data_IF_478356070121
#
_entry.id   IF_478356070121
#
_cell.length_a   1.000
_cell.length_b   1.000
_cell.length_c   1.000
_cell.angle_alpha   90.00
_cell.angle_beta   90.00
_cell.angle_gamma   90.00
#
_symmetry.space_group_name_H-M   'P 1'
#
loop_
_entity.id
_entity.type
_entity.pdbx_description
1 polymer ?
#
# COMPACT_ATOMS: atom_id res chain seq x y z
N UNK A 1 10.39 9.57 -16.37
CA UNK A 1 10.67 9.24 -14.70
C UNK A 1 10.98 8.02 -14.64
N UNK A 2 12.14 7.63 -13.66
CA UNK A 2 12.67 6.62 -13.35
C UNK A 2 11.86 5.69 -11.69
N UNK A 3 12.07 4.17 -11.77
CA UNK A 3 11.45 3.70 -11.00
C UNK A 3 12.85 3.75 -9.56
N UNK A 4 12.06 3.71 -8.61
CA UNK A 4 13.14 3.91 -6.88
C UNK A 4 14.11 2.72 -7.79
N UNK A 5 15.43 3.55 -7.23
CA UNK A 5 16.51 2.66 -7.49
C UNK A 5 16.44 1.79 -5.88
N UNK A 6 16.04 0.49 -6.13
CA UNK A 6 16.14 -0.27 -5.14
C UNK A 6 17.70 -0.56 -4.67
N UNK A 7 18.09 -0.16 -3.59
CA UNK A 7 19.18 -0.64 -2.63
C UNK A 7 19.27 -0.70 -0.85
N UNK A 8 18.70 -1.75 -0.89
CA UNK A 8 18.14 -1.68 1.00
C UNK A 8 19.07 -2.38 1.25
N UNK A 9 19.59 -1.37 2.24
CA UNK A 9 21.41 -1.80 3.07
C UNK A 9 20.89 -3.35 3.85
N UNK A 10 22.23 -3.27 3.35
CA UNK A 10 22.94 -5.13 3.69
C UNK A 10 22.11 -5.32 5.16
N UNK A 11 22.86 -4.65 5.85
CA UNK A 11 22.54 -4.78 7.17
C UNK A 11 20.93 -5.32 7.70
N UNK A 12 20.21 -4.72 6.80
CA UNK A 12 18.50 -5.54 7.28
C UNK A 12 18.63 -7.01 6.28
N UNK A 13 19.33 -6.80 4.80
CA UNK A 13 19.13 -8.19 4.61
C UNK A 13 19.54 -9.28 5.21
N UNK A 14 21.08 -8.81 5.61
CA UNK A 14 21.89 -10.13 6.54
C UNK A 14 21.08 -10.22 8.08
N UNK A 15 20.27 -9.01 8.87
CA UNK A 15 19.56 -9.46 9.65
C UNK A 15 18.45 -10.46 9.38
N UNK A 16 17.37 -9.88 9.08
CA UNK A 16 16.72 -10.59 8.16
C UNK A 16 16.79 -12.53 7.84
N UNK A 17 17.86 -12.73 7.35
CA UNK A 17 18.69 -13.72 7.22
C UNK A 17 19.16 -14.48 8.53
N UNK A 18 19.54 -13.66 9.35
CA UNK A 18 19.99 -14.35 10.70
C UNK A 18 18.50 -14.56 11.41
N UNK A 19 17.98 -13.66 11.58
CA UNK A 19 16.28 -14.05 12.39
C UNK A 19 15.72 -15.41 11.72
N UNK A 20 16.18 -15.61 10.67
CA UNK A 20 15.18 -16.60 9.76
C UNK A 20 15.87 -17.97 9.67
N UNK A 21 16.66 -17.95 10.30
CA UNK A 21 17.74 -19.61 9.89
C UNK A 21 18.40 -19.46 8.39
N UNK A 22 19.02 -18.12 7.98
CA UNK A 22 19.21 -18.36 7.04
C UNK A 22 18.56 -17.86 5.67
N UNK A 23 16.99 -18.13 5.72
CA UNK A 23 15.69 -17.29 4.56
C UNK A 23 15.57 -16.09 4.85
N UNK A 24 15.61 -15.51 3.85
CA UNK A 24 15.55 -13.93 3.44
C UNK A 24 13.60 -13.77 3.56
N UNK A 25 12.81 -14.84 2.78
CA UNK A 25 11.54 -14.41 3.38
C UNK A 25 10.91 -15.72 4.30
N UNK A 26 9.64 -14.81 5.16
CA UNK A 26 9.28 -15.63 5.83
C UNK A 26 8.62 -16.89 5.33
N UNK A 27 7.59 -16.07 4.01
CA UNK A 27 6.50 -17.28 3.42
C UNK A 27 7.07 -17.65 2.08
N UNK A 28 7.03 -18.78 2.30
CA UNK A 28 7.56 -19.72 1.09
C UNK A 28 6.77 -19.75 -0.05
N UNK A 29 5.15 -19.91 0.36
CA UNK A 29 3.95 -20.19 -0.35
C UNK A 29 2.67 -19.35 -0.13
N UNK A 30 1.85 -18.64 -1.03
CA UNK A 30 0.87 -18.15 -1.27
C UNK A 30 -0.38 -19.31 -1.65
N UNK A 31 -1.66 -19.06 -0.79
CA UNK A 31 -2.90 -19.42 -0.98
C UNK A 31 -3.40 -18.35 -1.37
N UNK A 32 -3.54 -18.46 -2.86
CA UNK A 32 -3.98 -17.34 -3.56
C UNK A 32 -5.56 -16.86 -3.36
N UNK A 33 -6.22 -17.78 -2.68
CA UNK A 33 -7.75 -17.53 -2.28
C UNK A 33 -7.97 -16.86 -1.43
N UNK A 34 -6.79 -16.93 -0.60
CA UNK A 34 -6.66 -16.52 0.87
C UNK A 34 -6.02 -14.97 1.10
N UNK A 35 -5.38 -14.76 -0.30
CA UNK A 35 -4.03 -13.18 -0.63
C UNK A 35 -5.04 -12.36 -0.66
N UNK A 36 -5.00 -11.05 -0.47
CA UNK A 36 -5.46 -9.78 -1.17
C UNK A 36 -4.61 -9.22 -1.31
N UNK A 37 -4.16 -8.56 -2.70
CA UNK A 37 -3.28 -7.33 -3.21
C UNK A 37 -4.56 -6.51 -2.46
N UNK A 38 -3.78 -5.54 -2.00
CA UNK A 38 -3.91 -4.10 -1.49
C UNK A 38 -3.16 -3.06 -1.94
N UNK A 39 -3.92 -2.01 -2.78
CA UNK A 39 -3.34 -0.71 -3.50
C UNK A 39 -3.61 0.14 -2.87
N UNK A 40 -2.96 0.92 -2.01
CA UNK A 40 -2.77 1.96 -0.96
C UNK A 40 -2.74 3.50 -2.02
N UNK A 41 -3.81 4.63 -2.15
CA UNK A 41 -3.50 5.67 -2.41
C UNK A 41 -3.33 5.85 -3.81
N UNK A 42 -3.64 5.14 -4.66
CA UNK A 42 -3.57 5.54 -6.30
C UNK A 42 -4.27 6.53 -6.84
N UNK A 43 -4.37 7.47 -5.86
CA UNK A 43 -5.50 8.28 -6.18
C UNK A 43 -4.77 9.67 -7.16
N UNK A 44 -5.53 10.46 -7.69
CA UNK A 44 -4.76 11.64 -8.52
C UNK A 44 -4.19 12.45 -7.31
N UNK A 45 -4.67 13.22 -6.73
CA UNK A 45 -4.10 13.55 -5.69
C UNK A 45 -2.74 13.20 -4.87
N UNK A 46 -2.27 12.07 -5.25
CA UNK A 46 -0.78 11.22 -4.64
C UNK A 46 -0.09 11.12 -6.23
N UNK A 47 -0.61 10.93 -7.38
CA UNK A 47 -0.54 10.17 -8.59
C UNK A 47 -0.17 11.97 -9.54
N UNK A 48 -1.19 12.63 -9.55
CA UNK A 48 -1.51 12.97 -11.27
C UNK A 48 -0.18 14.65 -10.56
N UNK A 49 0.15 14.94 -11.82
CA UNK A 49 0.98 16.26 -11.72
C UNK A 49 0.48 17.51 -11.40
N UNK A 50 1.21 18.18 -10.18
CA UNK A 50 0.43 19.46 -10.23
C UNK A 50 -0.18 19.05 -8.57
N UNK A 51 -1.23 18.20 -8.27
CA UNK A 51 -2.24 17.75 -7.22
C UNK A 51 -0.59 18.10 -6.04
N UNK A 52 -1.30 18.14 -5.14
CA UNK A 52 -0.55 19.16 -3.31
C UNK A 52 0.58 17.78 -2.90
N UNK A 53 0.23 16.38 -3.20
CA UNK A 53 1.07 15.58 -2.46
C UNK A 53 1.53 14.52 -3.05
N UNK A 54 1.90 14.99 -4.89
CA UNK A 54 2.49 14.38 -5.95
C UNK A 54 3.83 13.28 -5.37
N UNK A 55 3.64 12.36 -5.22
CA UNK A 55 5.11 11.78 -5.32
C UNK A 55 5.41 10.65 -6.78
N UNK A 56 5.97 11.96 -7.29
CA UNK A 56 6.21 11.53 -8.63
C UNK A 56 6.65 10.35 -9.27
N UNK A 57 7.38 9.53 -8.59
CA UNK A 57 7.49 7.91 -8.87
C UNK A 57 6.52 7.25 -8.55
N UNK A 58 5.43 7.44 -8.16
CA UNK A 58 3.96 7.02 -8.07
C UNK A 58 3.55 6.36 -9.49
N UNK A 59 3.77 6.78 -10.91
CA UNK A 59 3.01 6.97 -11.84
C UNK A 59 3.75 5.35 -12.72
N UNK A 60 5.59 5.13 -12.23
CA UNK A 60 6.54 4.34 -12.34
C UNK A 60 5.71 2.83 -11.72
N UNK A 61 4.85 2.80 -11.32
CA UNK A 61 4.60 1.91 -10.26
C UNK A 61 3.47 1.35 -10.55
N UNK A 62 2.60 1.81 -11.36
CA UNK A 62 1.54 1.74 -12.19
C UNK A 62 1.37 0.12 -12.83
N UNK A 63 2.58 0.44 -13.70
CA UNK A 63 2.36 -1.46 -14.91
C UNK A 63 2.58 -2.22 -13.57
N UNK A 64 3.66 -1.84 -12.36
CA UNK A 64 3.58 -3.16 -12.02
C UNK A 64 2.67 -3.52 -10.91
N UNK A 65 2.15 -2.63 -10.80
CA UNK A 65 0.33 -2.63 -9.96
C UNK A 65 -0.41 -3.83 -10.53
N UNK A 66 -0.38 -3.00 -11.87
CA UNK A 66 -2.00 -3.77 -12.63
C UNK A 66 -1.38 -4.93 -13.18
N UNK A 67 -0.16 -5.60 -13.09
CA UNK A 67 0.11 -6.74 -13.47
C UNK A 67 0.14 -8.24 -12.72
N UNK A 68 0.55 -7.20 -11.26
CA UNK A 68 0.30 -8.18 -9.87
C UNK A 68 -1.09 -8.25 -9.64
N UNK A 69 -2.38 -7.04 -9.62
CA UNK A 69 -3.83 -7.48 -9.93
C UNK A 69 -4.37 -8.17 -11.43
N UNK A 70 -3.17 -8.10 -11.88
CA UNK A 70 -4.27 -9.20 -13.15
C UNK A 70 -3.71 -10.40 -12.45
N UNK A 71 -2.66 -11.12 -12.27
CA UNK A 71 -2.49 -12.54 -11.62
C UNK A 71 -2.96 -12.71 -10.33
N UNK A 72 -2.91 -11.64 -9.05
CA UNK A 72 -3.53 -12.03 -8.12
C UNK A 72 -5.33 -12.43 -8.46
N UNK A 73 -5.96 -11.93 -9.79
CA UNK A 73 -7.51 -12.35 -9.82
C UNK A 73 -7.36 -13.59 -10.10
N UNK A 74 -6.35 -13.81 -11.55
CA UNK A 74 -6.36 -15.06 -12.20
C UNK A 74 -6.12 -16.00 -11.26
N UNK A 75 -5.25 -16.03 -10.35
CA UNK A 75 -5.19 -17.06 -9.41
C UNK A 75 -6.04 -17.29 -8.28
N UNK A 76 -7.46 -16.64 -8.27
CA UNK A 76 -8.46 -16.71 -7.69
C UNK A 76 -8.11 -15.90 -6.06
N UNK A 77 -7.40 -15.34 -6.07
CA UNK A 77 -6.98 -13.66 -5.11
C UNK A 77 -8.03 -12.81 -5.31
N UNK A 78 -7.99 -11.72 -4.05
CA UNK A 78 -8.96 -10.60 -4.16
C UNK A 78 -7.91 -9.24 -4.33
N UNK A 79 -8.27 -8.92 -5.35
CA UNK A 79 -8.13 -7.22 -5.53
C UNK A 79 -8.70 -6.19 -4.59
N UNK A 80 -8.22 -5.11 -3.69
CA UNK A 80 -8.39 -4.14 -2.95
C UNK A 80 -8.20 -3.13 -3.38
N UNK A 81 -8.49 -1.74 -3.53
CA UNK A 81 -7.87 -0.32 -4.00
C UNK A 81 -8.54 0.06 -2.29
N UNK A 82 -7.57 1.12 -1.92
CA UNK A 82 -7.73 1.35 -0.82
C UNK A 82 -7.77 2.92 -1.23
N UNK A 83 -8.28 4.24 -0.74
CA UNK A 83 -8.99 5.27 -1.32
C UNK A 83 -9.11 5.98 -0.07
N UNK A 84 -7.89 6.88 0.43
CA UNK A 84 -8.12 8.11 1.26
C UNK A 84 -9.54 9.14 0.87
N UNK A 85 -10.31 9.19 2.27
CA UNK A 85 -10.88 10.34 1.99
C UNK A 85 -10.79 11.54 3.16
N UNK A 86 -10.52 12.77 2.56
CA UNK A 86 -10.78 14.05 4.07
C UNK A 86 -11.85 14.12 3.76
N UNK A 87 -12.66 13.97 5.41
CA UNK A 87 -13.65 14.64 5.77
C UNK A 87 -13.93 15.65 6.09
N UNK A 88 -14.73 16.84 5.19
CA UNK A 88 -15.09 18.53 5.68
C UNK A 88 -15.39 18.31 7.02
N UNK A 89 -15.83 17.51 8.08
CA UNK A 89 -15.97 17.65 9.26
C UNK A 89 -15.53 16.20 10.10
N UNK A 90 -13.98 15.97 10.24
CA UNK A 90 -13.54 14.74 10.93
C UNK A 90 -14.05 14.73 12.12
N UNK A 91 -14.27 13.88 12.84
CA UNK A 91 -15.21 13.75 14.32
C UNK A 91 -14.34 13.32 15.49
N UNK A 92 -13.21 12.70 15.17
CA UNK A 92 -12.21 12.36 15.84
C UNK A 92 -10.90 13.23 16.31
N UNK A 93 -11.26 14.14 15.18
CA UNK A 93 -10.03 15.35 14.75
C UNK A 93 -8.61 14.90 15.00
N UNK A 94 -7.94 14.65 13.90
CA UNK A 94 -6.85 14.23 13.74
C UNK A 94 -5.57 15.56 14.11
N UNK A 95 -5.71 15.30 15.02
CA UNK A 95 -5.00 16.69 15.58
C UNK A 95 -3.16 17.51 15.50
N UNK A 96 -2.38 15.42 15.46
CA UNK A 96 -1.14 16.21 14.96
C UNK A 96 -1.00 16.63 13.27
N UNK A 97 -2.01 16.29 12.74
CA UNK A 97 -1.57 16.53 10.74
C UNK A 97 -1.96 17.45 10.71
N UNK A 98 -3.50 17.97 11.57
CA UNK A 98 -4.32 19.36 11.24
C UNK A 98 -3.24 20.60 12.01
N UNK A 99 -2.39 20.54 13.10
CA UNK A 99 -1.31 21.16 13.67
C UNK A 99 0.03 21.36 12.73
N UNK A 100 -0.01 20.35 11.70
CA UNK A 100 1.06 20.19 11.04
C UNK A 100 1.23 21.03 9.52
N UNK A 101 -0.29 21.21 9.78
CA UNK A 101 -0.92 21.71 8.03
C UNK A 101 -1.41 23.15 8.17
N UNK A 102 -1.10 23.73 7.42
CA UNK A 102 -1.51 25.39 7.49
C UNK A 102 -3.14 25.19 7.11
N UNK A 103 -3.68 26.36 7.82
CA UNK A 103 -5.18 25.96 7.49
C UNK A 103 -5.60 25.72 6.30
N UNK A 104 -5.08 26.63 5.04
CA UNK A 104 -4.72 26.65 3.40
C UNK A 104 -5.27 25.32 3.20
N UNK A 105 -3.66 24.75 3.62
CA UNK A 105 -3.11 23.56 3.07
C UNK A 105 -4.62 22.54 3.62
N UNK A 106 -5.05 22.13 4.78
CA UNK A 106 -5.98 21.10 5.25
C UNK A 106 -7.51 21.73 4.41
N UNK A 107 -7.70 22.70 4.59
CA UNK A 107 -8.99 22.94 3.63
C UNK A 107 -9.03 22.74 1.82
N UNK A 108 -7.53 22.70 1.61
CA UNK A 108 -7.00 22.02 -0.26
C UNK A 108 -7.40 20.40 0.17
N UNK A 109 -6.87 20.19 1.06
CA UNK A 109 -6.78 18.54 1.34
C UNK A 109 -8.09 18.34 1.47
N UNK A 110 -8.80 18.63 2.46
CA UNK A 110 -10.31 18.25 2.59
C UNK A 110 -11.30 18.45 0.87
N UNK A 111 -10.94 19.62 0.34
CA UNK A 111 -11.75 19.92 -0.60
C UNK A 111 -11.23 18.52 -1.98
N UNK A 112 -10.17 18.58 -1.94
CA UNK A 112 -9.76 17.65 -3.23
C UNK A 112 -9.55 16.26 -3.11
N UNK A 113 -9.46 15.87 -1.57
CA UNK A 113 -9.85 14.42 -1.21
C UNK A 113 -11.32 14.13 -0.52
N UNK A 114 -12.25 14.88 -1.17
CA UNK A 114 -13.45 14.57 -0.68
C UNK A 114 -14.13 13.94 -1.84
N UNK A 115 -15.52 12.85 -1.90
CA UNK A 115 -15.47 11.72 -2.61
C UNK A 115 -15.94 12.62 -3.96
N UNK A 116 -16.04 14.03 -4.44
CA UNK A 116 -16.37 14.46 -5.49
C UNK A 116 -15.26 15.51 -5.79
N UNK A 117 -14.05 15.20 -5.23
CA UNK A 117 -12.89 16.06 -5.14
C UNK A 117 -11.95 15.50 -6.50
N UNK A 118 -11.42 16.53 -7.74
CA UNK A 118 -10.49 15.96 -8.42
C UNK A 118 -9.20 15.37 -8.01
N UNK A 119 -9.19 15.06 -6.90
CA UNK A 119 -7.59 14.36 -6.38
C UNK A 119 -8.21 12.99 -5.84
N UNK A 120 -9.43 12.71 -5.43
CA UNK A 120 -10.16 11.42 -5.06
C UNK A 120 -10.28 10.62 -6.19
N UNK A 121 -10.68 10.78 -7.25
CA UNK A 121 -10.24 9.25 -8.43
C UNK A 121 -9.25 8.56 -8.14
N UNK A 122 -9.01 6.99 -8.74
CA UNK A 122 -8.26 6.68 -8.41
C UNK A 122 -7.14 6.78 -10.19
N UNK A 123 -6.07 6.99 -9.80
CA UNK A 123 -5.32 7.34 -11.08
C UNK A 123 -5.71 6.59 -12.23
N UNK A 124 -6.35 7.01 -13.66
CA UNK A 124 -6.83 6.87 -14.89
C UNK A 124 -6.22 5.71 -15.22
N UNK A 125 -5.08 5.31 -15.09
CA UNK A 125 -4.14 4.19 -15.59
C UNK A 125 -3.90 2.70 -14.82
N UNK A 126 -4.20 2.99 -13.80
CA UNK A 126 -4.54 1.70 -13.14
C UNK A 126 -6.01 0.88 -13.27
N UNK A 127 -5.44 0.45 -13.68
CA UNK A 127 -6.31 -1.26 -14.35
C UNK A 127 -7.53 -1.80 -12.92
N UNK A 128 -8.01 -0.79 -12.69
CA UNK A 128 -9.39 -1.29 -11.62
C UNK A 128 -10.51 -2.30 -12.39
N UNK A 129 -10.71 -2.95 -11.71
CA UNK A 129 -11.59 -3.90 -12.87
C UNK A 129 -13.69 -4.02 -11.76
N UNK A 130 -14.93 -4.49 -12.64
CA UNK A 130 -15.84 -4.12 -11.34
C UNK A 130 -15.76 -4.72 -10.27
N UNK A 131 -14.84 -6.38 -10.66
CA UNK A 131 -14.92 -7.09 -9.39
C UNK A 131 -14.11 -6.87 -8.10
N UNK A 132 -13.21 -5.74 -8.78
CA UNK A 132 -12.19 -5.57 -7.41
C UNK A 132 -13.13 -4.49 -6.43
N UNK A 133 -12.43 -4.66 -4.92
CA UNK A 133 -12.95 -4.30 -4.03
C UNK A 133 -12.80 -2.78 -3.72
N UNK A 134 -13.23 -2.04 -3.01
CA UNK A 134 -12.96 -0.24 -2.83
C UNK A 134 -13.14 -0.38 -1.36
N UNK A 135 -12.12 0.13 -0.46
CA UNK A 135 -12.50 0.29 0.62
C UNK A 135 -12.13 1.80 1.18
N UNK A 136 -12.50 2.40 2.33
CA UNK A 136 -12.15 4.06 2.82
C UNK A 136 -11.44 3.85 3.76
N UNK A 137 -10.40 5.03 3.44
CA UNK A 137 -9.72 5.21 4.74
C UNK A 137 -9.56 6.81 4.73
N UNK A 138 -9.38 6.94 6.13
CA UNK A 138 -9.45 8.05 6.59
C UNK A 138 -8.09 8.77 8.05
N UNK A 139 -7.34 7.77 7.59
CA UNK A 139 -6.04 7.94 8.07
C UNK A 139 -5.05 7.43 7.41
N UNK A 140 -3.41 7.32 7.97
CA UNK A 140 -2.22 6.52 7.30
C UNK A 140 -2.96 5.37 7.17
N UNK A 141 -3.08 4.33 8.09
CA UNK A 141 -3.27 3.24 7.92
C UNK A 141 -4.78 2.82 7.86
N UNK A 142 -5.09 1.71 6.52
CA UNK A 142 -5.90 1.71 5.99
C UNK A 142 -6.98 0.52 7.50
N UNK A 143 -6.29 0.02 8.59
CA UNK A 143 -6.45 -0.59 9.71
C UNK A 143 -7.11 -0.05 10.76
N UNK A 144 -7.19 1.54 10.68
CA UNK A 144 -7.63 2.61 11.68
C UNK A 144 -9.23 2.16 11.60
N UNK A 145 -9.82 1.92 13.14
CA UNK A 145 -11.30 1.50 12.82
C UNK A 145 -12.45 2.18 12.92
N UNK A 146 -11.92 3.76 12.43
CA UNK A 146 -12.40 4.78 12.30
C UNK A 146 -12.52 5.71 10.59
N UNK A 147 -13.44 5.79 10.13
CA UNK A 147 -14.50 4.28 9.80
C UNK A 147 -13.33 3.73 8.53
N UNK A 148 -12.46 3.02 8.93
CA UNK A 148 -11.82 2.01 7.77
C UNK A 148 -12.90 0.68 7.53
N UNK A 149 -12.79 0.66 6.58
CA UNK A 149 -13.63 -1.28 6.26
C UNK A 149 -12.61 -1.87 5.71
N UNK A 150 -11.74 -2.06 5.51
CA UNK A 150 -10.49 -2.99 5.18
C UNK A 150 -10.38 -4.21 5.73
N UNK A 151 -10.56 -3.91 7.24
CA UNK A 151 -10.38 -4.93 8.67
C UNK A 151 -11.71 -6.27 8.33
N UNK A 152 -12.75 -5.38 8.72
CA UNK A 152 -13.74 -6.20 8.55
C UNK A 152 -14.02 -6.94 6.77
N UNK A 153 -13.88 -6.08 5.92
CA UNK A 153 -13.76 -6.56 4.43
C UNK A 153 -13.05 -8.35 4.42
N UNK A 154 -11.71 -8.03 4.77
CA UNK A 154 -10.96 -9.03 4.55
C UNK A 154 -11.40 -10.23 5.32
N UNK A 155 -11.87 -9.70 7.04
CA UNK A 155 -12.31 -10.89 7.51
C UNK A 155 -13.60 -11.98 6.89
N UNK A 156 -14.12 -11.30 6.10
CA UNK A 156 -15.45 -11.29 5.11
C UNK A 156 -15.06 -12.83 4.14
N UNK A 157 -14.27 -12.18 3.77
CA UNK A 157 -13.92 -12.71 2.54
C UNK A 157 -12.86 -13.87 3.00
N UNK A 158 -12.14 -13.92 4.61
CA UNK A 158 -11.37 -15.12 4.79
C UNK A 158 -10.08 -14.99 4.29
N UNK A 159 -9.96 -13.86 3.95
CA UNK A 159 -8.09 -13.12 3.85
C UNK A 159 -6.91 -13.36 5.13
N UNK A 160 -6.44 -13.95 5.02
CA UNK A 160 -5.34 -14.38 5.80
C UNK A 160 -3.92 -13.70 5.43
N UNK A 161 -4.17 -12.90 4.20
CA UNK A 161 -2.33 -12.99 3.66
C UNK A 161 -2.43 -11.43 2.57
N UNK A 162 -1.93 -10.96 2.66
CA UNK A 162 -1.85 -8.90 1.83
C UNK A 162 -0.66 -8.89 1.32
N UNK A 163 -0.51 -7.92 -0.12
CA UNK A 163 0.26 -7.94 -0.63
C UNK A 163 0.30 -6.40 -1.10
N UNK A 164 1.43 -5.58 -0.21
CA UNK A 164 1.11 -4.19 -0.36
C UNK A 164 1.98 -3.24 -1.09
N UNK A 165 0.79 -2.20 -1.94
CA UNK A 165 1.22 -1.69 -3.12
C UNK A 165 0.79 -0.30 -2.93
N UNK A 166 1.10 0.39 -3.56
CA UNK A 166 1.11 1.84 -3.65
C UNK A 166 1.92 2.87 -2.87
N UNK A 167 0.91 4.35 -2.31
CA UNK A 167 1.48 4.98 -2.35
C UNK A 167 1.19 5.69 -0.74
N UNK A 168 2.38 6.37 0.12
CA UNK A 168 4.04 6.30 -0.03
C UNK A 168 4.13 5.32 0.88
N UNK A 169 5.74 4.43 0.18
CA UNK A 169 5.99 3.30 1.15
C UNK A 169 5.99 3.67 2.42
N UNK A 170 6.59 4.81 2.86
CA UNK A 170 6.92 5.16 4.67
C UNK A 170 5.87 6.11 5.14
N UNK A 171 5.10 6.04 4.52
CA UNK A 171 3.52 6.42 5.16
C UNK A 171 2.35 5.43 5.21
N UNK A 172 1.56 5.36 4.49
CA UNK A 172 0.05 4.85 4.25
C UNK A 172 0.57 3.40 4.15
N UNK A 173 1.39 3.22 3.24
CA UNK A 173 1.70 1.72 2.69
C UNK A 173 2.42 1.21 4.28
N UNK A 174 3.40 1.39 4.76
CA UNK A 174 3.78 0.93 5.87
C UNK A 174 3.09 1.21 7.25
N UNK A 175 2.08 1.97 7.02
CA UNK A 175 1.56 2.11 8.39
C UNK A 175 0.53 0.81 7.77
N UNK A 176 -0.26 1.13 6.92
CA UNK A 176 -1.32 -0.33 6.80
C UNK A 176 -0.45 -1.64 6.31
N UNK A 177 0.24 -1.93 6.65
CA UNK A 177 1.56 -3.30 6.46
C UNK A 177 1.70 -3.30 7.79
N UNK A 178 2.35 -2.47 9.06
CA UNK A 178 2.62 -2.74 9.90
C UNK A 178 0.87 -3.16 10.89
N UNK A 179 0.17 -2.45 10.49
CA UNK A 179 -1.00 -2.64 11.37
C UNK A 179 -1.32 -3.98 10.91
N UNK A 180 -1.28 -4.62 9.59
CA UNK A 180 -2.01 -5.91 8.79
C UNK A 180 -1.05 -7.28 9.76
N UNK A 181 0.45 -6.77 9.91
CA UNK A 181 1.46 -7.52 10.47
C UNK A 181 1.15 -7.62 12.07
N UNK A 182 0.66 -6.61 12.92
CA UNK A 182 0.15 -7.09 13.81
C UNK A 182 -1.25 -7.52 14.25
N UNK A 183 -2.09 -7.15 13.12
CA UNK A 183 -3.64 -8.20 13.36
C UNK A 183 -3.29 -9.04 13.23
N UNK A 184 -2.21 -9.93 12.61
CA UNK A 184 -2.21 -11.21 12.53
C UNK A 184 -2.23 -11.39 10.62
N UNK A 185 -2.27 -10.61 10.25
CA UNK A 185 -1.97 -11.03 8.84
C UNK A 185 -1.22 -11.52 8.05
N UNK A 186 -0.36 -12.75 7.38
CA UNK A 186 0.88 -12.35 6.45
C UNK A 186 1.15 -11.78 5.58
N UNK A 187 2.03 -10.87 6.02
CA UNK A 187 2.27 -9.14 4.97
C UNK A 187 3.49 -9.26 4.14
N UNK A 188 2.86 -9.01 2.97
CA UNK A 188 4.51 -8.51 2.19
C UNK A 188 4.28 -7.09 1.94
N UNK A 189 5.35 -6.44 1.74
CA UNK A 189 5.40 -5.38 0.72
C UNK A 189 6.09 -5.64 -0.38
N UNK A 190 5.48 -4.95 -1.44
CA UNK A 190 6.01 -5.34 -3.22
C UNK A 190 6.65 -4.05 -3.37
N UNK A 191 8.30 -4.74 -3.26
CA UNK A 191 9.46 -3.58 -3.88
C UNK A 191 9.49 -2.72 -4.49
N UNK A 192 8.68 -3.32 -5.66
CA UNK A 192 9.16 -2.31 -7.12
C UNK A 192 7.18 -2.11 -7.33
N UNK A 193 6.20 -2.46 -6.37
CA UNK A 193 4.95 -1.61 -6.14
C UNK A 193 4.67 -0.69 -5.12
N UNK A 194 5.61 -0.17 -4.44
CA UNK A 194 5.58 0.89 -3.58
C UNK A 194 6.27 2.20 -4.20
N UNK A 195 5.96 3.18 -3.93
CA UNK A 195 6.53 4.45 -4.45
C UNK A 195 6.54 5.47 -3.30
N UNK A 196 7.48 6.48 -3.29
CA UNK A 196 7.93 7.12 -2.12
C UNK A 196 8.33 8.65 -3.00
N UNK A 197 8.86 9.62 -2.27
CA UNK A 197 9.64 10.87 -2.97
C UNK A 197 11.22 10.60 -3.40
N UNK A 198 11.56 9.58 -2.49
CA UNK A 198 12.70 9.50 -2.24
C UNK A 198 13.29 8.33 -2.14
N UNK A 199 14.72 7.66 -3.04
CA UNK A 199 15.01 6.60 -2.71
C UNK A 199 15.67 6.12 -1.63
N UNK A 200 15.90 6.82 -0.42
CA UNK A 200 16.40 7.10 0.74
C UNK A 200 15.05 6.60 2.26
N UNK A 201 13.72 7.22 1.65
CA UNK A 201 13.01 6.82 2.43
C UNK A 201 12.04 5.34 1.91
N UNK A 202 12.49 5.17 0.30
CA UNK A 202 12.11 4.01 0.20
C UNK A 202 12.07 2.55 0.12
N UNK A 203 13.57 2.67 0.25
CA UNK A 203 14.63 1.54 0.72
C UNK A 203 15.00 1.10 1.98
N UNK A 204 14.74 2.74 2.72
CA UNK A 204 15.13 2.19 4.55
C UNK A 204 13.46 1.81 5.24
N UNK A 205 12.29 2.10 4.83
CA UNK A 205 11.72 1.47 5.10
C UNK A 205 10.86 -0.03 4.85
N UNK A 206 11.66 -0.27 3.11
CA UNK A 206 11.62 -1.84 2.87
C UNK A 206 12.32 -2.29 3.91
N UNK A 207 13.90 -1.79 4.23
CA UNK A 207 14.58 -2.74 4.72
C UNK A 207 14.24 -2.58 6.85
N UNK A 208 13.55 -1.97 7.05
CA UNK A 208 12.88 -2.12 8.25
C UNK A 208 11.65 -2.87 8.33
N UNK A 209 10.99 -2.75 7.25
CA UNK A 209 9.96 -3.79 6.89
C UNK A 209 10.22 -5.27 7.02
N UNK A 210 10.98 -5.77 6.53
CA UNK A 210 11.76 -7.13 6.32
C UNK A 210 12.21 -7.38 7.83
N UNK A 211 13.15 -6.87 8.21
CA UNK A 211 13.76 -7.11 9.45
C UNK A 211 12.36 -7.50 10.61
N UNK A 212 11.25 -6.34 10.42
CA UNK A 212 10.37 -6.38 11.84
C UNK A 212 9.01 -7.37 11.36
N UNK A 213 8.49 -6.83 10.40
CA UNK A 213 6.91 -7.08 10.03
C UNK A 213 6.67 -8.06 9.65
N UNK A 214 7.12 -8.67 8.08
CA UNK A 214 6.75 -8.89 6.77
C UNK A 214 7.83 -9.48 5.97
N UNK A 215 7.48 -10.08 4.97
CA UNK A 215 8.68 -9.73 3.78
C UNK A 215 8.61 -8.53 2.86
N UNK A 216 9.05 -8.43 2.01
CA UNK A 216 9.99 -7.48 0.99
C UNK A 216 10.05 -8.26 -0.21
N UNK A 217 9.01 -8.37 -1.46
CA UNK A 217 9.44 -9.22 -2.39
C UNK A 217 9.06 -8.39 -3.95
N UNK A 218 9.67 -8.86 -4.57
CA UNK A 218 9.37 -8.23 -5.99
C UNK A 218 8.05 -9.04 -6.74
N UNK A 219 7.47 -7.75 -7.62
CA UNK A 219 6.11 -7.99 -8.66
C UNK A 219 6.64 -9.63 -9.04
N UNK A 220 7.70 -9.69 -9.54
CA UNK A 220 8.08 -11.10 -10.46
C UNK A 220 8.19 -12.35 -9.26
N UNK A 221 8.89 -11.72 -8.39
CA UNK A 221 8.46 -13.02 -7.38
C UNK A 221 7.06 -13.83 -7.04
N UNK A 222 6.11 -12.19 -6.91
CA UNK A 222 4.94 -12.74 -5.92
C UNK A 222 4.12 -13.30 -7.09
N UNK A 223 4.33 -12.99 -8.50
CA UNK A 223 3.41 -13.09 -9.65
C UNK A 223 3.97 -14.62 -9.78
N UNK A 224 5.06 -15.14 -9.67
CA UNK A 224 5.35 -16.18 -9.91
C UNK A 224 5.13 -17.37 -9.01
N UNK A 225 4.84 -16.85 -7.45
CA UNK A 225 4.16 -17.31 -6.14
C UNK A 225 2.77 -17.64 -6.28
N UNK A 226 2.13 -16.56 -7.20
CA UNK A 226 0.80 -16.90 -7.46
C UNK A 226 0.03 -18.00 -8.46
N UNK A 227 1.28 -18.05 -9.56
CA UNK A 227 0.69 -18.99 -10.53
C UNK A 227 1.06 -20.27 -10.61
N UNK A 228 2.07 -21.07 -9.40
CA UNK A 228 1.96 -22.12 -9.01
C UNK A 228 0.87 -22.74 -8.29
N UNK A 229 0.29 -23.10 -9.22
CA UNK A 229 -0.64 -24.08 -9.20
C UNK A 229 -0.83 -25.68 -9.62
#
# INVERSE_FOLDING_TARGET
MMMHHLNIDRWFVDKAKQIRDGRLNAYNKLDARKTALVVVDMQNYFVANGMPACAPQARTIVPNINRLAQATRMAGGTVIWVQTEALSADPQDWANRKEATSASGWAKRQSLLSKCGDGFPIYSTCAVLPEDKIAIKYRYSAFIPYPSELDGMLRELGIDTLLVTGVATSTCCESTARDAAMWGYRTVMVADGNADQTDALHNHTLGKFLVTFGDVQSTDDLVAKLGCE
#
